data_IF_313707965653
#
_entry.id   IF_313707965653
#
_cell.length_a   1.000
_cell.length_b   1.000
_cell.length_c   1.000
_cell.angle_alpha   90.00
_cell.angle_beta   90.00
_cell.angle_gamma   90.00
#
_symmetry.space_group_name_H-M   'P 1'
#
loop_
_entity.id
_entity.type
_entity.pdbx_description
1 polymer ?
#
# COMPACT_ATOMS: atom_id res chain seq x y z
N UNK A 1 -7.43 9.31 -20.98
CA UNK A 1 -6.88 8.96 -21.14
C UNK A 1 -6.58 8.25 -19.42
N UNK A 2 -7.17 7.35 -19.29
CA UNK A 2 -6.99 6.63 -18.37
C UNK A 2 -6.07 6.33 -17.51
N UNK A 3 -5.38 6.96 -16.73
CA UNK A 3 -4.46 6.04 -16.10
C UNK A 3 -4.01 5.28 -14.99
N UNK A 4 -4.57 4.40 -15.22
CA UNK A 4 -4.89 3.61 -14.01
C UNK A 4 -3.78 2.96 -13.83
N UNK A 5 -3.48 3.75 -12.50
CA UNK A 5 -2.39 3.77 -11.51
C UNK A 5 -2.56 3.07 -10.07
N UNK A 6 -1.57 2.00 -10.29
CA UNK A 6 -2.03 1.45 -9.03
C UNK A 6 -0.12 1.22 -8.14
N UNK A 7 -0.70 0.83 -7.26
CA UNK A 7 0.33 1.15 -6.26
C UNK A 7 0.34 -0.42 -5.36
N UNK A 8 1.72 -1.29 -5.75
CA UNK A 8 1.73 -2.35 -4.41
C UNK A 8 2.33 -2.04 -3.18
N UNK A 9 1.96 -2.60 -2.17
CA UNK A 9 2.48 -2.55 -0.89
C UNK A 9 2.87 -3.88 -0.33
N UNK A 10 3.92 -3.90 -0.29
CA UNK A 10 4.50 -5.23 0.38
C UNK A 10 4.92 -5.00 1.94
N UNK A 11 4.14 -4.18 2.55
CA UNK A 11 4.45 -3.94 4.33
C UNK A 11 2.73 -4.63 4.60
N UNK A 12 2.97 -5.66 5.55
CA UNK A 12 1.43 -6.31 6.04
C UNK A 12 1.22 -4.77 7.25
N UNK A 13 2.46 -4.48 7.42
CA UNK A 13 2.08 -3.29 8.64
C UNK A 13 0.87 -1.70 7.94
N UNK A 14 1.56 -1.90 7.13
CA UNK A 14 1.32 -0.42 5.98
C UNK A 14 -0.10 -0.76 5.42
N UNK A 15 -0.04 -2.00 5.06
CA UNK A 15 -1.39 -2.88 4.34
C UNK A 15 -2.70 -2.97 5.30
N UNK A 16 -2.19 -2.82 6.67
CA UNK A 16 -3.06 -2.50 7.48
C UNK A 16 -3.83 -1.70 8.47
N UNK A 17 -2.56 -1.00 8.19
CA UNK A 17 -2.86 0.90 8.57
C UNK A 17 -3.74 1.27 7.26
N UNK A 18 -3.59 0.84 5.98
CA UNK A 18 -4.67 1.71 5.18
C UNK A 18 -6.08 0.98 5.03
N UNK A 19 -6.00 -0.53 5.77
CA UNK A 19 -7.71 -1.04 5.74
C UNK A 19 -8.02 -0.01 6.58
N UNK A 20 -7.55 0.21 7.90
CA UNK A 20 -8.13 1.16 9.08
C UNK A 20 -8.79 2.50 8.56
N UNK A 21 -7.74 2.93 7.57
CA UNK A 21 -8.07 3.78 6.90
C UNK A 21 -9.49 3.95 6.19
N UNK A 22 -9.68 2.65 5.56
CA UNK A 22 -10.72 2.60 4.39
C UNK A 22 -10.34 2.68 3.42
N UNK A 23 -9.56 2.17 3.04
CA UNK A 23 -8.73 1.61 2.07
C UNK A 23 -9.10 0.29 1.23
N UNK A 24 -9.62 -0.36 0.32
CA UNK A 24 -9.74 -1.64 0.08
C UNK A 24 -8.56 -2.03 -1.04
N UNK A 25 -8.21 -2.89 -0.84
CA UNK A 25 -7.11 -3.26 -1.76
C UNK A 25 -7.51 -3.90 -2.78
N UNK A 26 -6.96 -3.84 -4.25
CA UNK A 26 -7.91 -4.44 -5.67
C UNK A 26 -7.88 -5.91 -5.26
N UNK A 27 -6.33 -6.27 -5.22
CA UNK A 27 -6.07 -7.63 -5.40
C UNK A 27 -4.95 -7.84 -4.20
N UNK A 28 -4.35 -9.78 -4.01
CA UNK A 28 -3.37 -9.71 -3.55
C UNK A 28 -2.76 -10.76 -4.13
N UNK A 29 -1.32 -10.60 -4.19
CA UNK A 29 -0.33 -11.14 -4.82
C UNK A 29 0.52 -12.13 -3.96
N UNK A 30 1.07 -13.07 -4.71
CA UNK A 30 2.38 -13.41 -3.80
C UNK A 30 3.58 -12.24 -4.61
N UNK A 31 4.55 -12.09 -2.92
CA UNK A 31 5.80 -11.03 -2.99
C UNK A 31 6.98 -12.15 -4.23
N UNK A 32 6.43 -11.34 -5.35
CA UNK A 32 8.22 -12.12 -6.56
C UNK A 32 9.49 -12.46 -5.92
N UNK A 33 9.71 -11.94 -4.81
CA UNK A 33 11.03 -11.69 -4.25
C UNK A 33 10.83 -12.41 -3.00
N UNK A 34 10.12 -12.66 -2.26
CA UNK A 34 9.51 -13.62 -1.29
C UNK A 34 8.20 -14.46 -1.04
N UNK A 35 8.16 -14.98 -1.82
CA UNK A 35 6.98 -15.97 -2.25
C UNK A 35 6.24 -16.35 -0.96
N UNK A 36 6.98 -16.46 -0.01
CA UNK A 36 5.96 -16.60 1.67
C UNK A 36 5.48 -15.44 1.71
N UNK A 37 5.44 -14.84 1.47
CA UNK A 37 5.00 -13.47 1.75
C UNK A 37 4.07 -13.26 1.25
N UNK A 38 3.31 -11.84 1.43
CA UNK A 38 2.10 -11.91 0.24
C UNK A 38 2.16 -10.04 -0.16
N UNK A 39 1.69 -9.31 -1.18
CA UNK A 39 1.71 -8.00 -1.02
C UNK A 39 0.55 -7.99 -1.61
N UNK A 40 0.19 -6.50 -1.47
CA UNK A 40 -1.97 -6.21 -1.80
C UNK A 40 -1.42 -4.97 -2.79
N UNK A 41 -2.25 -4.65 -4.27
CA UNK A 41 -2.32 -3.99 -5.17
C UNK A 41 -3.61 -2.87 -4.81
N UNK A 42 -3.01 -1.82 -4.85
CA UNK A 42 -4.43 -0.72 -4.40
C UNK A 42 -4.11 0.44 -5.32
N UNK A 43 -5.52 1.05 -6.05
CA UNK A 43 -5.75 1.87 -7.04
C UNK A 43 -4.71 3.13 -5.89
N UNK A 44 -4.05 3.37 -7.19
CA UNK A 44 -3.11 4.82 -7.03
C UNK A 44 -3.85 6.31 -6.66
N UNK A 45 -5.28 6.50 -5.61
CA UNK A 45 -5.88 8.07 -6.13
C UNK A 45 -4.98 8.71 -5.59
N UNK A 46 -5.27 10.31 -5.10
CA UNK A 46 -4.53 11.04 -4.49
C UNK A 46 -4.56 11.24 -3.48
N UNK A 47 -5.89 10.53 -2.41
CA UNK A 47 -6.29 10.33 -1.71
C UNK A 47 -5.40 9.27 -0.69
N UNK A 48 -5.37 8.17 -1.38
CA UNK A 48 -4.47 7.09 -1.38
C UNK A 48 -3.11 7.17 -0.72
N UNK A 49 -2.51 8.17 -2.37
CA UNK A 49 -1.22 8.32 -2.23
C UNK A 49 -0.74 9.84 -0.93
N UNK A 50 -1.78 10.51 -0.44
CA UNK A 50 -1.26 11.46 0.65
C UNK A 50 -1.23 10.68 1.92
N UNK A 51 -2.13 9.33 2.35
CA UNK A 51 -2.62 8.34 3.34
C UNK A 51 -1.28 7.95 3.57
N UNK A 52 -0.50 7.29 2.56
CA UNK A 52 0.34 6.15 2.55
C UNK A 52 1.80 7.13 2.54
N UNK A 53 2.07 8.10 1.59
CA UNK A 53 2.39 9.12 2.33
C UNK A 53 2.64 9.51 3.72
N UNK A 54 2.04 9.62 4.35
CA UNK A 54 2.11 10.06 6.05
C UNK A 54 2.25 8.94 6.71
N UNK A 55 2.14 7.48 5.98
CA UNK A 55 2.17 6.61 6.79
C UNK A 55 4.04 5.86 7.03
N UNK A 56 4.28 5.93 6.02
CA UNK A 56 5.58 5.71 5.38
C UNK A 56 6.36 7.01 6.00
N UNK A 57 5.84 7.98 6.42
CA UNK A 57 6.99 9.30 6.60
C UNK A 57 7.01 9.17 7.93
N UNK A 58 5.88 8.53 8.79
CA UNK A 58 5.88 8.14 10.08
C UNK A 58 6.75 7.45 10.22
N UNK A 59 6.89 5.90 9.92
CA UNK A 59 7.61 4.92 9.92
C UNK A 59 9.13 5.25 9.68
N UNK A 60 9.25 6.28 9.24
CA UNK A 60 10.89 6.38 8.11
C UNK A 60 11.19 7.52 9.58
N UNK A 61 10.76 8.55 10.15
CA UNK A 61 11.11 9.20 11.04
C UNK A 61 11.75 8.61 12.57
N UNK A 62 12.56 8.65 12.47
CA UNK A 62 12.87 7.60 13.70
C UNK A 62 14.01 8.42 13.87
N UNK A 63 14.47 8.80 14.15
CA UNK A 63 15.02 9.34 15.32
C UNK A 63 15.22 9.57 15.87
#
# INVERSE_FOLDING_TARGET
>A
MLNSKIKIIYSLRIHIALQQLGFAHMTEMKNPQHPHLNCWVYAATPDFLVSLDALIGEGSRND
#
